data_IF_710493559237
#
_entry.id   IF_710493559237
#
_cell.length_a   1.000
_cell.length_b   1.000
_cell.length_c   1.000
_cell.angle_alpha   90.00
_cell.angle_beta   90.00
_cell.angle_gamma   90.00
#
_symmetry.space_group_name_H-M   'P 1'
#
loop_
_entity.id
_entity.type
_entity.pdbx_description
1 polymer ?
#
# COMPACT_ATOMS: atom_id res chain seq x y z
N UNK A 1 8.39 10.51 -27.75
CA UNK A 1 7.67 9.16 -26.67
C UNK A 1 6.98 9.31 -25.59
N UNK A 2 5.70 8.44 -25.82
CA UNK A 2 4.24 8.88 -24.81
C UNK A 2 4.95 7.45 -24.04
N UNK A 3 5.15 7.69 -23.00
CA UNK A 3 6.02 6.91 -21.89
C UNK A 3 4.41 6.40 -21.56
N UNK A 4 3.34 5.26 -21.94
CA UNK A 4 2.50 4.85 -21.10
C UNK A 4 2.73 4.45 -19.67
N UNK A 5 2.08 5.45 -18.89
CA UNK A 5 2.29 4.93 -16.95
C UNK A 5 1.73 4.15 -16.55
N UNK A 6 2.18 2.79 -16.46
CA UNK A 6 1.32 1.98 -15.97
C UNK A 6 0.72 2.57 -14.22
N UNK A 7 -0.52 2.80 -14.27
CA UNK A 7 -1.12 2.81 -12.92
C UNK A 7 -1.68 1.89 -12.18
N UNK A 8 -2.04 1.64 -10.66
CA UNK A 8 -2.46 0.98 -9.98
C UNK A 8 -3.61 1.66 -9.08
N UNK A 9 -4.81 1.85 -9.07
CA UNK A 9 -5.48 2.04 -7.59
C UNK A 9 -5.69 1.63 -6.90
N UNK A 10 -5.44 1.93 -5.43
CA UNK A 10 -5.82 1.70 -4.21
C UNK A 10 -6.80 1.94 -3.55
N UNK A 11 -7.63 1.49 -2.94
CA UNK A 11 -8.37 1.58 -2.26
C UNK A 11 -8.18 0.86 -0.89
N UNK A 12 -8.01 1.62 0.57
CA UNK A 12 -7.74 1.54 1.95
C UNK A 12 -8.61 1.74 2.96
N UNK A 13 -9.53 1.26 3.29
CA UNK A 13 -10.74 1.57 4.07
C UNK A 13 -10.24 0.30 5.48
N UNK A 14 -10.17 1.84 6.74
CA UNK A 14 -9.96 1.29 7.91
C UNK A 14 -11.25 1.62 8.94
N UNK A 15 -11.56 0.63 9.74
CA UNK A 15 -12.28 0.98 10.90
C UNK A 15 -11.73 0.38 11.99
N UNK A 16 -12.19 1.56 13.44
CA UNK A 16 -11.98 0.72 14.90
C UNK A 16 -10.53 1.60 15.26
N UNK A 17 -10.12 2.09 14.52
CA UNK A 17 -9.38 3.49 15.08
C UNK A 17 -9.51 4.53 15.20
N UNK A 18 -8.41 5.45 15.95
CA UNK A 18 -9.15 6.74 16.88
C UNK A 18 -9.78 8.33 15.71
N UNK A 19 -10.04 9.14 16.15
CA UNK A 19 -10.02 10.44 15.61
C UNK A 19 -11.09 10.38 14.26
N UNK A 20 -11.98 9.32 14.27
CA UNK A 20 -13.11 9.68 12.94
C UNK A 20 -14.53 9.74 14.42
N UNK A 21 -15.15 11.19 13.91
CA UNK A 21 -16.53 11.39 14.47
C UNK A 21 -17.18 10.30 14.13
N UNK A 22 -17.15 9.60 12.76
CA UNK A 22 -18.30 8.47 12.38
C UNK A 22 -17.56 7.13 11.86
N UNK A 23 -16.79 6.53 12.64
CA UNK A 23 -16.86 4.69 12.24
C UNK A 23 -15.71 4.37 11.30
N UNK A 24 -14.98 5.17 10.50
CA UNK A 24 -14.18 4.77 9.22
C UNK A 24 -13.72 5.72 8.51
N UNK A 25 -12.44 5.66 7.93
CA UNK A 25 -12.26 6.50 6.71
C UNK A 25 -11.58 5.36 5.32
N UNK A 26 -11.49 5.70 3.98
CA UNK A 26 -10.86 5.32 2.67
C UNK A 26 -10.33 6.58 2.62
N UNK A 27 -9.24 5.99 2.14
CA UNK A 27 -7.89 6.52 1.17
C UNK A 27 -7.78 5.91 0.01
N UNK A 28 -7.85 6.83 -1.17
CA UNK A 28 -7.82 6.56 -2.65
C UNK A 28 -6.15 6.99 -2.78
N UNK A 29 -5.06 5.84 -3.58
CA UNK A 29 -4.01 6.33 -3.84
C UNK A 29 -3.73 5.59 -5.20
N UNK A 30 -2.99 6.55 -6.10
CA UNK A 30 -2.24 6.21 -7.19
C UNK A 30 -0.61 5.13 -6.99
N UNK A 31 -0.61 4.40 -7.19
CA UNK A 31 1.16 3.78 -7.61
C UNK A 31 1.70 3.53 -8.70
N UNK A 32 2.22 4.46 -9.34
CA UNK A 32 3.10 4.24 -10.51
C UNK A 32 4.01 3.30 -10.48
N UNK A 33 3.56 2.28 -11.15
CA UNK A 33 3.98 0.45 -11.39
C UNK A 33 5.55 0.77 -12.01
N UNK A 34 5.64 1.78 -12.81
CA UNK A 34 7.10 2.11 -13.44
C UNK A 34 8.52 2.54 -12.63
N UNK A 35 7.60 3.95 -12.14
CA UNK A 35 8.98 4.16 -10.80
C UNK A 35 9.04 3.66 -9.26
N UNK A 36 7.21 2.77 -8.90
CA UNK A 36 6.78 2.89 -7.84
C UNK A 36 6.99 3.76 -7.02
N UNK A 37 6.19 4.66 -7.44
CA UNK A 37 5.82 5.99 -6.42
C UNK A 37 4.38 5.92 -6.11
N UNK A 38 3.84 5.84 -4.94
CA UNK A 38 2.76 6.04 -4.68
C UNK A 38 2.38 7.38 -4.06
N UNK A 39 1.29 7.56 -5.04
CA UNK A 39 -0.09 9.16 -4.30
C UNK A 39 -0.89 9.14 -3.76
N UNK A 40 -1.12 9.76 -2.27
CA UNK A 40 -2.18 9.47 -1.88
C UNK A 40 -3.06 10.72 -2.03
N UNK A 41 -3.96 10.78 -2.50
CA UNK A 41 -4.42 11.25 -3.58
C UNK A 41 -6.13 12.09 -2.93
N UNK A 42 -6.61 11.44 -2.83
CA UNK A 42 -7.91 11.57 -1.62
C UNK A 42 -8.66 10.83 -0.02
N UNK A 43 -8.62 11.28 0.90
CA UNK A 43 -9.72 11.11 1.85
C UNK A 43 -11.42 10.91 2.08
N UNK A 44 -11.56 10.18 1.90
CA UNK A 44 -13.18 9.98 2.38
C UNK A 44 -13.52 9.82 3.35
N UNK A 45 -14.86 9.59 4.52
CA UNK A 45 -15.54 8.49 4.98
C UNK A 45 -15.46 7.17 4.31
N UNK A 46 -15.67 5.97 5.39
CA UNK A 46 -15.78 4.88 5.47
C UNK A 46 -16.49 4.24 3.89
N UNK A 47 -16.04 3.88 2.57
CA UNK A 47 -16.51 3.36 1.61
C UNK A 47 -17.43 2.16 2.21
N UNK A 48 -18.61 1.75 1.30
CA UNK A 48 -18.96 0.62 1.02
C UNK A 48 -18.68 -0.39 0.48
N UNK A 49 -18.41 0.13 -0.90
CA UNK A 49 -17.97 -0.79 -1.90
C UNK A 49 -16.57 -0.46 -2.45
N UNK A 50 -15.95 -1.38 -3.40
CA UNK A 50 -15.08 -0.92 -3.98
C UNK A 50 -15.36 0.22 -5.20
N UNK A 51 -14.12 0.96 -5.09
CA UNK A 51 -14.25 2.05 -6.11
C UNK A 51 -13.55 1.54 -7.74
N UNK A 52 -14.06 1.35 -8.93
CA UNK A 52 -13.61 0.44 -10.02
C UNK A 52 -12.80 -0.34 -9.42
N UNK A 53 -11.50 -0.86 -10.04
CA UNK A 53 -10.79 -1.89 -10.21
C UNK A 53 -9.93 -1.81 -9.19
N UNK A 54 -9.99 -0.53 -8.29
CA UNK A 54 -8.92 -0.67 -7.19
C UNK A 54 -8.81 -1.66 -6.50
N UNK A 55 -7.38 -2.02 -6.33
CA UNK A 55 -7.21 -2.84 -5.51
C UNK A 55 -7.68 -2.35 -3.99
N UNK A 56 -8.33 -3.47 -3.24
CA UNK A 56 -9.21 -3.16 -2.04
C UNK A 56 -8.94 -3.99 -1.09
N UNK A 57 -8.12 -2.67 0.08
CA UNK A 57 -7.46 -3.52 1.27
C UNK A 57 -8.15 -2.73 2.15
N UNK A 58 -9.10 -3.36 3.46
CA UNK A 58 -9.69 -3.04 4.50
C UNK A 58 -9.62 -4.24 5.70
N UNK A 59 -9.95 -3.53 7.50
CA UNK A 59 -9.82 -4.35 8.60
C UNK A 59 -11.40 -4.73 8.61
N UNK A 60 -11.70 -4.04 7.56
CA UNK A 60 -13.60 -4.63 7.83
C UNK A 60 -14.26 -5.61 7.25
N UNK A 61 -14.30 -6.68 8.00
CA UNK A 61 -14.92 -7.60 7.84
C UNK A 61 -16.14 -7.99 6.66
N UNK A 62 -16.80 -6.82 7.22
CA UNK A 62 -18.26 -6.63 6.54
C UNK A 62 -18.19 -6.33 4.78
N UNK A 63 -17.27 -5.54 4.68
CA UNK A 63 -16.58 -5.86 2.87
C UNK A 63 -16.47 -6.89 2.44
N UNK A 64 -16.87 -7.77 1.47
CA UNK A 64 -16.35 -8.76 1.58
C UNK A 64 -16.00 -8.86 0.17
N UNK A 65 -15.66 -8.19 -0.63
CA UNK A 65 -15.14 -7.86 -1.99
C UNK A 65 -13.69 -7.50 -1.62
N UNK A 66 -13.09 -7.35 -0.48
CA UNK A 66 -11.84 -7.27 -0.08
C UNK A 66 -10.91 -8.51 -0.79
N UNK A 67 -9.31 -7.24 -1.26
CA UNK A 67 -8.16 -8.42 -2.08
C UNK A 67 -7.50 -8.83 -0.69
N UNK A 68 -7.12 -8.08 0.34
CA UNK A 68 -6.37 -8.12 1.41
C UNK A 68 -7.16 -7.34 2.66
N UNK A 69 -7.53 -8.79 3.59
CA UNK A 69 -7.74 -8.20 5.04
C UNK A 69 -6.67 -7.71 5.98
N UNK A 70 -6.78 -6.71 6.06
CA UNK A 70 -5.55 -6.05 6.67
C UNK A 70 -5.86 -6.33 8.51
N UNK A 71 -4.88 -6.61 9.09
CA UNK A 71 -5.06 -7.42 10.72
C UNK A 71 -3.44 -6.62 11.50
N UNK A 72 -3.61 -6.95 12.15
CA UNK A 72 -2.48 -6.66 13.63
C UNK A 72 -0.73 -6.58 13.21
N UNK A 73 -0.75 -8.39 12.90
CA UNK A 73 0.09 -8.69 12.24
C UNK A 73 0.49 -7.88 10.98
N UNK A 74 0.62 -7.17 10.05
CA UNK A 74 0.52 -6.66 9.53
C UNK A 74 0.99 -4.96 9.34
N UNK A 75 0.51 -5.08 10.77
CA UNK A 75 0.73 -3.11 10.91
C UNK A 75 2.61 -3.14 10.75
N UNK A 76 3.70 -4.35 11.38
CA UNK A 76 4.89 -3.53 11.35
C UNK A 76 5.22 -4.00 10.22
N UNK A 77 4.90 -4.77 9.17
CA UNK A 77 5.23 -4.56 8.07
C UNK A 77 4.45 -3.19 6.58
N UNK A 78 3.62 -2.98 7.39
CA UNK A 78 2.86 -2.11 6.71
C UNK A 78 3.74 -0.58 7.35
N UNK A 79 4.51 -0.41 8.70
CA UNK A 79 5.25 0.84 8.84
C UNK A 79 6.44 0.88 7.97
N UNK A 80 6.95 -0.42 8.02
CA UNK A 80 8.10 -0.65 7.36
C UNK A 80 8.02 -0.46 6.00
N UNK A 81 7.24 -0.76 5.46
CA UNK A 81 7.04 0.32 4.14
C UNK A 81 6.63 1.42 3.99
N UNK A 82 6.17 1.91 4.88
CA UNK A 82 5.53 3.23 4.71
C UNK A 82 6.82 4.19 4.90
N UNK A 83 7.92 4.00 5.87
CA UNK A 83 9.06 4.30 5.88
C UNK A 83 9.80 3.88 4.52
N UNK A 84 9.87 2.82 4.03
CA UNK A 84 10.76 2.70 2.82
C UNK A 84 10.20 4.12 1.81
N UNK A 85 9.34 4.23 1.48
CA UNK A 85 8.36 5.15 0.29
C UNK A 85 9.04 6.65 1.23
N UNK A 86 8.87 6.36 2.50
CA UNK A 86 8.70 8.02 2.70
C UNK A 86 10.14 8.24 2.55
N UNK A 87 11.22 7.59 2.78
CA UNK A 87 12.85 7.82 3.35
C UNK A 87 13.29 8.09 1.44
N UNK A 88 12.43 7.19 0.62
CA UNK A 88 12.86 7.17 -0.92
C UNK A 88 12.30 8.08 -1.31
N UNK A 89 11.56 9.08 -0.78
CA UNK A 89 10.97 10.42 -1.96
C UNK A 89 10.34 9.77 -2.89
N UNK A 90 9.33 8.59 -2.83
CA UNK A 90 8.44 7.84 -3.67
C UNK A 90 7.04 7.88 -2.60
N UNK A 91 6.79 8.70 -1.43
CA UNK A 91 5.66 8.85 -1.24
C UNK A 91 5.52 10.17 -1.32
N UNK A 92 3.80 10.43 -1.78
CA UNK A 92 3.62 11.75 -2.06
C UNK A 92 2.24 11.81 -1.63
N UNK A 93 1.93 12.92 -1.20
CA UNK A 93 0.28 13.41 -0.22
C UNK A 93 -0.32 14.33 -1.13
N UNK A 94 -1.70 14.70 -1.69
CA UNK A 94 -1.94 16.12 -2.31
C UNK A 94 -2.59 16.96 -1.00
N UNK A 95 -3.27 17.77 -1.53
CA UNK A 95 -2.47 18.75 0.00
C UNK A 95 -4.06 18.31 0.55
N UNK A 96 -5.16 18.38 0.25
CA UNK A 96 -6.03 17.27 1.10
C UNK A 96 -6.11 16.22 1.55
N UNK A 97 -4.77 15.45 1.40
CA UNK A 97 -4.26 14.72 2.42
C UNK A 97 -3.26 14.56 3.12
N UNK A 98 -2.65 16.09 3.30
CA UNK A 98 -1.49 16.18 3.77
C UNK A 98 -1.74 15.79 5.69
N UNK A 99 -2.78 15.78 6.29
CA UNK A 99 -3.69 15.55 7.71
C UNK A 99 -3.36 13.98 7.99
N UNK A 100 -3.55 13.15 6.77
CA UNK A 100 -3.21 11.96 6.81
C UNK A 100 -2.08 11.00 7.22
N UNK A 101 -0.97 11.66 7.08
CA UNK A 101 0.45 11.75 7.15
C UNK A 101 0.32 10.34 8.53
N UNK A 102 0.97 9.06 8.63
CA UNK A 102 1.33 8.53 9.96
C UNK A 102 2.06 9.12 10.92
N UNK A 103 1.59 9.30 12.13
CA UNK A 103 2.22 9.98 13.07
C UNK A 103 2.81 8.19 14.15
N UNK A 104 4.25 8.30 13.67
CA UNK A 104 4.67 7.03 14.00
C UNK A 104 5.65 7.03 15.34
N UNK A 105 5.98 7.02 16.30
CA UNK A 105 6.81 6.90 16.96
C UNK A 105 7.72 5.99 17.03
N UNK A 106 9.04 5.68 16.38
CA UNK A 106 9.89 4.68 16.54
C UNK A 106 10.44 4.82 18.33
N UNK A 107 9.69 3.69 19.19
CA UNK A 107 10.85 3.92 19.95
C UNK A 107 12.00 2.63 19.51
N UNK A 108 13.14 3.01 21.00
CA UNK A 108 14.60 2.77 21.09
C UNK A 108 14.99 1.56 20.34
N UNK A 109 16.00 1.36 19.53
CA UNK A 109 16.79 -0.05 19.18
C UNK A 109 17.04 -1.50 20.37
N UNK A 110 16.14 -2.05 20.26
CA UNK A 110 16.27 -3.06 21.25
C UNK A 110 16.96 -4.13 20.65
N UNK A 111 18.13 -5.61 20.80
CA UNK A 111 19.35 -5.99 19.81
C UNK A 111 18.38 -7.09 19.27
N UNK A 112 16.90 -7.08 18.91
CA UNK A 112 16.40 -8.02 17.61
C UNK A 112 16.03 -6.96 17.06
N UNK A 113 16.01 -5.40 16.88
CA UNK A 113 15.31 -4.71 15.68
C UNK A 113 14.71 -3.21 16.52
N UNK A 114 14.13 -2.39 15.51
CA UNK A 114 13.22 -1.43 15.73
C UNK A 114 12.06 -2.15 16.71
N UNK A 115 11.70 -2.13 17.57
CA UNK A 115 10.31 -1.99 18.35
C UNK A 115 9.08 -0.97 17.52
N UNK A 116 8.37 -1.09 17.14
CA UNK A 116 7.23 0.09 16.60
C UNK A 116 5.85 -0.33 17.37
N UNK A 117 5.58 0.76 17.58
CA UNK A 117 4.65 0.70 18.69
C UNK A 117 3.96 1.67 18.05
N UNK A 118 2.46 1.54 17.11
CA UNK A 118 1.92 2.66 16.88
C UNK A 118 1.33 2.96 18.16
N UNK A 119 1.05 4.75 18.19
CA UNK A 119 0.40 5.55 19.50
C UNK A 119 -1.11 5.08 19.24
N UNK A 120 -1.56 5.36 20.43
CA UNK A 120 -2.77 4.77 21.09
C UNK A 120 -3.55 5.93 20.11
N UNK A 121 -3.75 7.13 19.34
CA UNK A 121 -3.95 8.36 19.01
C UNK A 121 -4.36 8.24 17.53
N UNK A 122 -3.54 7.00 16.90
CA UNK A 122 -3.49 6.70 15.38
C UNK A 122 -4.72 6.57 14.88
N UNK A 123 -5.29 7.56 13.93
CA UNK A 123 -6.48 7.53 13.05
C UNK A 123 -6.86 6.36 12.11
N UNK A 124 -8.16 6.07 11.34
CA UNK A 124 -8.52 5.22 10.24
C UNK A 124 -7.80 6.13 8.94
N UNK A 125 -7.55 6.86 8.85
CA UNK A 125 -7.24 7.81 7.74
C UNK A 125 -5.66 7.41 7.47
N UNK A 126 -4.56 7.74 8.71
CA UNK A 126 -3.54 7.43 8.81
C UNK A 126 -3.02 5.87 8.83
N UNK A 127 -3.77 4.87 9.42
CA UNK A 127 -4.00 3.54 9.37
C UNK A 127 -4.11 2.78 7.70
N UNK A 128 -5.50 3.41 6.81
CA UNK A 128 -5.36 3.80 5.24
C UNK A 128 -3.83 3.95 4.63
N UNK A 129 -3.56 4.79 4.94
CA UNK A 129 -2.28 5.18 4.42
C UNK A 129 -0.89 4.25 4.64
N UNK A 130 -1.12 3.26 6.00
CA UNK A 130 0.11 2.50 6.16
C UNK A 130 -0.42 1.18 5.38
N UNK A 131 -1.69 1.03 5.18
CA UNK A 131 -2.33 -0.16 4.73
C UNK A 131 -1.61 -0.12 3.22
N UNK A 132 -2.37 0.92 2.02
CA UNK A 132 -1.82 1.41 0.94
C UNK A 132 -0.26 1.64 0.76
N UNK A 133 0.83 1.60 1.83
CA UNK A 133 2.37 1.52 1.91
C UNK A 133 2.57 -0.01 1.34
N UNK A 134 2.02 -0.26 2.23
CA UNK A 134 2.29 -2.14 2.15
C UNK A 134 1.70 -2.79 1.05
N UNK A 135 0.32 -2.58 0.52
CA UNK A 135 -0.14 -2.69 -0.96
C UNK A 135 0.65 -2.58 -1.92
N UNK A 136 1.48 -1.14 -2.09
CA UNK A 136 2.55 -0.85 -2.87
C UNK A 136 3.63 -1.66 -3.13
N UNK A 137 4.17 -2.17 -1.59
CA UNK A 137 5.68 -3.38 -1.42
C UNK A 137 4.80 -4.51 -2.59
N UNK A 138 3.71 -4.67 -1.35
CA UNK A 138 3.49 -6.20 -2.59
C UNK A 138 3.29 -5.94 -3.74
N UNK A 139 2.61 -4.69 -4.26
CA UNK A 139 2.83 -4.90 -5.64
C UNK A 139 3.68 -5.20 -6.60
N UNK A 140 4.73 -4.45 -5.93
CA UNK A 140 6.55 -4.20 -6.52
C UNK A 140 6.61 -5.55 -6.45
N UNK A 141 6.63 -6.25 -5.63
CA UNK A 141 7.39 -7.86 -5.37
C UNK A 141 7.15 -8.93 -6.46
N UNK A 142 5.35 -8.48 -6.64
CA UNK A 142 4.90 -9.24 -7.28
C UNK A 142 5.19 -9.00 -8.53
N UNK A 143 5.41 -7.69 -9.09
CA UNK A 143 6.03 -7.47 -10.65
C UNK A 143 7.43 -8.08 -10.69
N UNK A 144 8.42 -7.79 -9.37
CA UNK A 144 9.68 -7.88 -9.65
C UNK A 144 9.49 -9.72 -9.73
N UNK A 145 9.03 -10.19 -9.65
CA UNK A 145 8.84 -12.09 -10.01
C UNK A 145 8.39 -12.11 -11.03
N UNK A 146 7.39 -11.58 -11.78
CA UNK A 146 6.99 -11.44 -12.87
C UNK A 146 7.96 -11.33 -13.96
N UNK A 147 8.85 -10.59 -14.16
CA UNK A 147 9.78 -9.91 -14.55
C UNK A 147 10.62 -10.87 -14.38
N UNK A 148 11.47 -11.42 -13.69
CA UNK A 148 12.30 -12.07 -13.37
C UNK A 148 12.03 -13.45 -14.28
N UNK A 149 10.41 -14.09 -13.96
CA UNK A 149 10.43 -15.14 -14.78
C UNK A 149 10.24 -14.61 -16.38
N UNK A 150 9.68 -13.53 -16.68
CA UNK A 150 9.80 -13.29 -18.34
C UNK A 150 11.20 -13.58 -18.67
N UNK A 151 11.93 -12.59 -18.23
CA UNK A 151 13.41 -13.08 -18.38
C UNK A 151 14.29 -14.32 -18.41
N UNK A 152 13.49 -15.30 -17.83
CA UNK A 152 13.95 -16.74 -17.59
C UNK A 152 13.79 -17.72 -18.71
N UNK A 153 12.24 -17.46 -19.24
CA UNK A 153 11.67 -18.02 -20.32
C UNK A 153 11.70 -17.25 -21.41
N UNK A 154 12.39 -16.00 -21.89
CA UNK A 154 12.53 -15.37 -22.76
C UNK A 154 14.22 -15.95 -23.19
N UNK A 155 14.98 -17.00 -22.65
CA UNK A 155 16.13 -17.69 -22.61
C UNK A 155 16.52 -18.72 -23.82
N UNK A 156 14.66 -19.38 -23.92
CA UNK A 156 14.81 -21.22 -24.05
C UNK A 156 14.10 -20.82 -25.46
N UNK A 157 15.15 -19.91 -26.80
CA UNK A 157 14.88 -20.69 -28.01
C UNK A 157 15.89 -21.59 -28.41
N UNK A 158 15.18 -22.55 -28.19
CA UNK A 158 15.63 -24.04 -28.27
C UNK A 158 15.48 -23.93 -30.10
N UNK A 159 16.68 -23.63 -30.65
CA UNK A 159 17.10 -24.44 -32.19
C UNK A 159 16.47 -25.63 -32.26
N UNK A 160 15.35 -26.47 -32.44
CA UNK A 160 15.04 -27.52 -33.30
C UNK A 160 15.40 -27.25 -34.76
N UNK A 161 16.94 -27.64 -35.11
CA UNK A 161 17.27 -27.54 -36.47
C UNK A 161 16.35 -29.13 -36.39
N UNK A 162 16.06 -29.28 -37.17
CA UNK A 162 14.98 -30.82 -37.28
C UNK A 162 16.00 -31.00 -38.70
N UNK A 163 17.38 -32.16 -38.91
CA UNK A 163 17.72 -32.38 -39.87
C UNK A 163 17.31 -33.28 -40.64
#
# INVERSE_FOLDING_TARGET
MTTTIKTQLIQATMVGYAGAKNGGATIYALLDLSHNTLHIHEQKPRAEARFKTAALISNDIALTQCDFLFKDKDIKAAVDAYFYYQNSGRLTFSDSTAGTRPNIETHALTESGFDVRIYDGVTCAQMAVLAACLQAQTSREIMRALNAFEKTNGSDDLIITTV
#
